data_IF_288434472059
#
_entry.id   IF_288434472059
#
_cell.length_a   1.000
_cell.length_b   1.000
_cell.length_c   1.000
_cell.angle_alpha   90.00
_cell.angle_beta   90.00
_cell.angle_gamma   90.00
#
_symmetry.space_group_name_H-M   'P 1'
#
loop_
_entity.id
_entity.type
_entity.pdbx_description
1 polymer ?
#
# COMPACT_ATOMS: atom_id res chain seq x y z
N UNK A 1 -4.01 -19.34 -0.51
CA UNK A 1 -3.99 -18.00 -1.37
C UNK A 1 -4.65 -17.81 -2.64
N UNK A 2 -5.24 -16.77 -2.70
CA UNK A 2 -6.18 -16.52 -3.65
C UNK A 2 -5.34 -15.51 -4.93
N UNK A 3 -5.11 -17.05 -6.04
CA UNK A 3 -4.02 -15.77 -7.26
C UNK A 3 -4.79 -14.14 -7.89
N UNK A 4 -4.37 -13.71 -8.20
CA UNK A 4 -4.72 -12.70 -8.42
C UNK A 4 -5.15 -12.60 -10.42
N UNK A 5 -6.01 -11.98 -10.79
CA UNK A 5 -6.38 -12.43 -12.15
C UNK A 5 -5.31 -11.44 -12.66
N UNK A 6 -4.77 -11.18 -13.83
CA UNK A 6 -4.36 -10.15 -14.42
C UNK A 6 -5.38 -9.82 -15.78
N UNK A 7 -5.53 -8.39 -15.72
CA UNK A 7 -6.23 -7.75 -16.82
C UNK A 7 -5.15 -7.81 -17.93
N UNK A 8 -6.33 -7.97 -19.29
CA UNK A 8 -5.23 -7.81 -20.33
C UNK A 8 -4.70 -6.09 -20.17
N UNK A 9 -3.23 -6.23 -20.50
CA UNK A 9 -2.63 -4.99 -20.32
C UNK A 9 -0.85 -5.22 -19.98
N UNK A 10 -0.72 -4.11 -19.48
CA UNK A 10 1.13 -4.28 -18.93
C UNK A 10 0.65 -3.76 -17.25
N UNK A 11 0.67 -5.20 -16.37
CA UNK A 11 -0.06 -5.31 -15.09
C UNK A 11 2.17 -5.83 -14.89
N UNK A 12 2.68 -4.44 -13.47
CA UNK A 12 3.25 -4.50 -12.97
C UNK A 12 3.45 -4.40 -10.97
N UNK A 13 4.74 -5.24 -10.97
CA UNK A 13 4.47 -5.25 -9.30
C UNK A 13 5.40 -4.08 -8.73
N UNK A 14 4.80 -3.91 -7.37
CA UNK A 14 5.22 -2.46 -6.78
C UNK A 14 5.33 -3.31 -5.17
N UNK A 15 6.77 -3.44 -4.56
CA UNK A 15 6.47 -4.33 -3.25
C UNK A 15 6.23 -2.94 -1.59
N UNK A 16 5.52 -3.05 -1.68
CA UNK A 16 5.48 -1.08 -0.40
C UNK A 16 5.42 -1.94 0.91
N UNK A 17 6.15 -0.81 1.95
CA UNK A 17 5.79 -1.06 3.42
C UNK A 17 4.62 -0.61 3.09
N UNK A 18 3.29 -1.32 4.04
CA UNK A 18 1.70 -0.49 4.62
C UNK A 18 1.85 -0.47 5.68
N UNK A 19 1.12 0.79 6.12
CA UNK A 19 1.03 1.39 7.33
C UNK A 19 -0.14 1.62 7.94
N UNK A 20 -0.54 0.96 8.77
CA UNK A 20 -1.88 1.07 9.21
C UNK A 20 -2.49 1.86 10.30
N UNK A 21 -3.20 2.82 10.41
CA UNK A 21 -3.73 3.53 11.51
C UNK A 21 -4.52 3.20 12.36
N UNK A 22 -4.11 3.13 13.68
CA UNK A 22 -4.72 3.09 15.08
C UNK A 22 -5.48 3.92 15.15
N UNK A 23 -5.16 5.17 15.35
CA UNK A 23 -5.59 6.44 15.98
C UNK A 23 -5.99 7.11 15.04
N UNK A 24 -7.38 8.26 15.11
CA UNK A 24 -7.52 9.26 14.63
C UNK A 24 -6.44 10.11 14.47
N UNK A 25 -5.93 10.86 13.62
CA UNK A 25 -4.86 11.53 13.39
C UNK A 25 -5.49 12.94 12.54
N UNK A 26 -5.27 13.84 12.78
CA UNK A 26 -5.36 15.15 11.92
C UNK A 26 -3.94 16.26 11.86
N UNK A 27 -3.10 16.73 10.99
CA UNK A 27 -1.83 17.79 11.03
C UNK A 27 -0.76 16.99 12.45
N UNK A 28 -0.42 15.50 12.56
CA UNK A 28 -0.19 15.08 13.20
C UNK A 28 1.56 15.85 13.14
N UNK A 29 2.40 16.48 14.26
CA UNK A 29 4.05 15.94 13.91
C UNK A 29 4.78 15.06 14.09
N UNK A 30 5.81 15.03 12.88
CA UNK A 30 6.47 14.34 12.70
C UNK A 30 6.55 13.17 14.02
N UNK A 31 7.24 13.69 15.41
CA UNK A 31 7.86 13.12 16.07
C UNK A 31 6.81 12.31 16.64
N UNK A 32 5.27 12.76 16.54
CA UNK A 32 4.74 11.94 17.20
C UNK A 32 4.25 10.81 16.23
N UNK A 33 4.30 11.08 14.56
CA UNK A 33 3.64 10.19 14.18
C UNK A 33 3.23 8.67 14.23
N UNK A 34 4.31 7.92 15.07
CA UNK A 34 4.58 6.36 15.19
C UNK A 34 3.81 6.13 16.22
N UNK A 35 2.90 7.15 17.08
CA UNK A 35 2.05 6.81 18.38
C UNK A 35 0.50 7.04 17.57
N UNK A 36 0.25 7.18 16.11
CA UNK A 36 -0.66 6.56 15.96
C UNK A 36 -0.86 5.50 14.54
N UNK A 37 0.34 5.06 14.71
CA UNK A 37 0.34 3.63 14.01
C UNK A 37 0.07 1.77 14.64
N UNK A 38 -1.10 1.43 14.07
CA UNK A 38 -1.19 0.14 14.64
C UNK A 38 -0.32 -0.61 14.36
N UNK A 39 0.07 -0.71 13.22
CA UNK A 39 1.17 -1.90 12.96
C UNK A 39 1.62 -1.72 11.34
N UNK A 40 2.85 -2.46 11.08
CA UNK A 40 2.98 -2.54 9.28
C UNK A 40 2.39 -3.67 9.24
N UNK A 41 2.44 -3.95 7.77
CA UNK A 41 2.37 -4.97 6.69
C UNK A 41 2.41 -4.65 5.41
N UNK A 42 3.13 -6.25 4.76
CA UNK A 42 3.17 -6.50 3.37
C UNK A 42 2.58 -5.92 2.73
N UNK A 43 2.44 -4.96 1.75
CA UNK A 43 1.70 -5.07 0.58
C UNK A 43 2.13 -4.95 -0.88
N UNK A 44 1.34 -5.24 -1.99
CA UNK A 44 1.56 -4.67 -2.99
C UNK A 44 0.79 -3.44 -3.59
N UNK A 45 1.20 -2.84 -4.07
CA UNK A 45 0.90 -1.75 -5.76
C UNK A 45 0.89 -2.41 -6.57
N UNK A 46 0.00 -3.00 -7.05
CA UNK A 46 -0.03 -3.87 -8.23
C UNK A 46 -0.47 -2.41 -9.31
N UNK A 47 -0.32 -2.69 -10.66
CA UNK A 47 -0.26 -1.95 -11.38
C UNK A 47 -0.72 -2.00 -12.80
N UNK A 48 -1.52 -1.73 -13.66
CA UNK A 48 -2.19 -1.97 -15.16
C UNK A 48 -1.21 -0.89 -15.79
N UNK A 49 -0.37 -0.65 -16.12
CA UNK A 49 0.68 0.64 -16.58
C UNK A 49 0.01 1.13 -18.07
N UNK A 50 -0.39 0.75 -18.82
CA UNK A 50 -1.52 1.50 -19.86
C UNK A 50 -2.51 2.51 -19.27
N UNK A 51 -3.48 1.69 -18.97
CA UNK A 51 -4.45 2.68 -17.76
C UNK A 51 -4.24 3.69 -17.00
N UNK A 52 -2.80 3.12 -16.16
CA UNK A 52 -2.77 4.30 -15.26
C UNK A 52 -1.69 5.38 -15.98
N UNK A 53 -1.56 5.35 -16.90
CA UNK A 53 -0.60 6.24 -18.05
C UNK A 53 -1.92 6.96 -19.31
N UNK A 54 -2.89 6.42 -19.22
CA UNK A 54 -3.37 6.68 -19.79
C UNK A 54 -4.12 8.48 -20.25
N UNK A 55 -4.39 9.37 -21.01
CA UNK A 55 -4.91 10.61 -21.51
C UNK A 55 -4.05 11.44 -21.32
N UNK A 56 -4.05 12.96 -21.34
CA UNK A 56 -3.34 13.89 -21.13
C UNK A 56 -3.18 14.80 -20.05
N UNK A 57 -3.57 13.95 -18.55
CA UNK A 57 -3.67 14.05 -17.58
C UNK A 57 -3.29 12.98 -16.50
N UNK A 58 -2.41 11.97 -16.80
CA UNK A 58 -2.87 10.44 -16.04
C UNK A 58 -3.11 10.39 -14.85
N UNK A 59 -3.96 9.67 -14.30
CA UNK A 59 -4.82 9.79 -12.53
C UNK A 59 -4.61 8.15 -12.41
N UNK A 60 -3.76 7.57 -11.82
CA UNK A 60 -2.85 6.45 -11.54
C UNK A 60 -3.99 5.42 -10.76
N UNK A 61 -4.75 5.93 -9.77
CA UNK A 61 -5.64 4.88 -9.03
C UNK A 61 -6.26 4.07 -9.76
N UNK A 62 -7.29 4.13 -10.89
CA UNK A 62 -8.04 3.28 -11.86
C UNK A 62 -6.93 2.30 -12.45
N UNK A 63 -5.79 2.18 -12.55
CA UNK A 63 -4.73 1.60 -12.81
C UNK A 63 -4.32 0.38 -11.82
N UNK A 64 -4.59 0.45 -10.36
CA UNK A 64 -4.32 0.15 -9.77
C UNK A 64 -5.16 -0.15 -8.43
N UNK A 65 -6.67 -0.34 -8.85
CA UNK A 65 -7.49 -0.56 -8.47
C UNK A 65 -8.23 -2.02 -8.17
N UNK A 66 -7.66 -2.96 -10.05
CA UNK A 66 -8.29 -3.69 -10.33
C UNK A 66 -8.36 -5.02 -8.99
N UNK A 67 -9.93 -5.74 -8.90
CA UNK A 67 -9.85 -6.82 -7.94
C UNK A 67 -8.70 -7.41 -7.35
N UNK A 68 -7.66 -7.30 -6.26
CA UNK A 68 -6.64 -7.97 -5.90
C UNK A 68 -5.65 -7.01 -6.07
N UNK A 69 -5.97 -6.18 -6.60
CA UNK A 69 -4.59 -5.30 -7.03
C UNK A 69 -3.85 -4.30 -5.87
N UNK A 70 -4.66 -4.30 -4.65
CA UNK A 70 -3.86 -4.50 -3.37
C UNK A 70 -3.90 -5.44 -1.97
N UNK A 71 -3.21 -6.75 -2.65
CA UNK A 71 -3.05 -7.85 -1.52
C UNK A 71 -2.33 -7.09 -0.28
N UNK A 72 -2.79 -7.55 0.64
CA UNK A 72 -2.18 -6.99 2.06
C UNK A 72 -1.85 -8.43 3.41
N UNK A 73 -0.86 -7.89 4.05
CA UNK A 73 -0.36 -9.41 5.07
C UNK A 73 0.89 -9.66 4.87
N UNK A 74 0.75 -10.93 5.57
CA UNK A 74 0.11 -12.08 5.72
C UNK A 74 -0.80 -11.22 7.22
N UNK A 75 0.43 -10.79 8.05
CA UNK A 75 0.23 -10.70 8.97
C UNK A 75 0.53 -9.09 9.41
N UNK A 76 -0.50 -8.14 10.21
CA UNK A 76 -0.08 -7.03 11.04
C UNK A 76 0.32 -7.28 12.12
N UNK A 77 2.14 -6.69 12.13
CA UNK A 77 2.74 -6.70 12.92
C UNK A 77 3.12 -5.69 13.89
N UNK A 78 3.14 -5.63 15.00
CA UNK A 78 3.11 -3.92 15.47
C UNK A 78 4.22 -3.32 15.85
N UNK A 79 4.36 -2.27 15.89
CA UNK A 79 5.43 -1.22 16.34
C UNK A 79 6.85 -1.66 17.11
N UNK A 80 6.33 -2.15 18.36
CA UNK A 80 7.17 -2.79 19.75
C UNK A 80 7.85 -3.59 18.82
N UNK A 81 7.67 -4.54 17.61
CA UNK A 81 8.30 -5.48 17.52
C UNK A 81 9.72 -5.00 16.42
N UNK A 82 10.11 -4.06 16.70
CA UNK A 82 10.96 -3.55 15.43
C UNK A 82 11.72 -2.65 16.15
N UNK A 83 13.00 -2.87 16.20
CA UNK A 83 14.37 -2.31 16.78
C UNK A 83 13.70 -1.32 16.65
N UNK A 84 13.65 -0.90 15.33
CA UNK A 84 14.10 0.56 14.69
C UNK A 84 12.99 0.69 13.70
N UNK A 85 11.91 1.25 13.95
CA UNK A 85 10.65 1.17 12.94
C UNK A 85 10.44 2.18 11.67
N UNK A 86 11.82 3.09 11.93
CA UNK A 86 12.11 3.47 10.19
C UNK A 86 13.44 3.29 9.01
N UNK A 87 13.82 1.94 10.02
CA UNK A 87 15.17 1.25 9.14
C UNK A 87 14.25 0.25 8.25
#
# INVERSE_FOLDING_TARGET
>A
ERPVELPEGLVDWEAELVVVIGAECHRVSRENAWSHVAGLTVGQDLSERKLQLTGPAPQFSLGKSYPGFAPLGPELVSTDEFADPDD
#
